data_IF_203961683208
#
_entry.id   IF_203961683208
#
_cell.length_a   1.000
_cell.length_b   1.000
_cell.length_c   1.000
_cell.angle_alpha   90.00
_cell.angle_beta   90.00
_cell.angle_gamma   90.00
#
_symmetry.space_group_name_H-M   'P 1'
#
loop_
_entity.id
_entity.type
_entity.pdbx_description
1 polymer ?
#
# COMPACT_ATOMS: atom_id res chain seq x y z
N UNK A 1 31.49 -10.18 -4.41
CA UNK A 1 30.53 -9.57 -5.00
C UNK A 1 30.00 -8.53 -4.74
N UNK A 2 29.35 -7.53 -5.92
CA UNK A 2 28.80 -6.39 -5.74
C UNK A 2 27.93 -5.64 -4.87
N UNK A 3 28.29 -5.50 -3.79
CA UNK A 3 26.94 -4.82 -2.67
C UNK A 3 26.16 -3.56 -3.54
N UNK A 4 26.61 -3.08 -5.18
CA UNK A 4 26.30 -1.87 -5.65
C UNK A 4 24.16 -1.70 -5.23
N UNK A 5 23.33 -0.84 -4.95
CA UNK A 5 22.40 -0.50 -4.63
C UNK A 5 21.64 -0.70 -5.95
N UNK A 6 20.75 -2.06 -5.71
CA UNK A 6 20.25 -1.96 -7.09
C UNK A 6 18.74 -1.03 -7.52
N UNK A 7 18.95 -0.11 -8.10
CA UNK A 7 17.68 0.62 -8.90
C UNK A 7 16.54 -0.46 -8.79
N UNK A 8 15.48 0.50 -7.78
CA UNK A 8 13.99 0.33 -7.83
C UNK A 8 13.69 0.30 -8.95
N UNK A 9 12.89 -0.82 -9.76
CA UNK A 9 11.68 -0.37 -10.84
C UNK A 9 10.53 1.10 -10.29
N UNK A 10 10.44 1.53 -11.65
CA UNK A 10 10.13 3.08 -11.36
C UNK A 10 8.10 2.09 -10.65
N UNK A 11 7.97 2.80 -10.00
CA UNK A 11 6.50 2.38 -9.17
C UNK A 11 5.69 3.48 -9.90
N UNK A 12 4.47 2.43 -10.48
CA UNK A 12 3.66 3.39 -11.50
C UNK A 12 2.17 3.79 -10.97
N UNK A 13 2.01 5.20 -11.28
CA UNK A 13 1.30 6.43 -10.85
C UNK A 13 -0.41 5.28 -10.73
N UNK A 14 -1.05 5.88 -9.66
CA UNK A 14 -2.06 5.62 -8.80
C UNK A 14 -1.92 4.42 -8.38
N UNK A 15 -0.74 3.90 -7.56
CA UNK A 15 -0.36 2.48 -6.90
C UNK A 15 -0.84 3.06 -5.55
N UNK A 16 -1.78 2.42 -4.75
CA UNK A 16 -2.07 2.25 -3.59
C UNK A 16 -1.52 1.15 -3.01
N UNK A 17 -0.54 1.87 -1.66
CA UNK A 17 -0.31 0.96 -0.65
C UNK A 17 -0.26 1.11 0.70
N UNK A 18 -1.00 -0.63 1.13
CA UNK A 18 -1.41 -0.22 2.90
C UNK A 18 0.21 -1.17 4.04
N UNK A 19 0.40 0.23 4.44
CA UNK A 19 1.36 -0.56 5.43
C UNK A 19 1.10 -0.56 6.80
N UNK A 20 1.68 -1.51 7.93
CA UNK A 20 1.11 -1.46 8.87
C UNK A 20 2.02 -0.60 9.65
N UNK A 21 1.48 -0.10 10.80
CA UNK A 21 1.86 1.19 11.84
C UNK A 21 3.53 1.01 12.41
N UNK A 22 3.67 -0.46 12.57
CA UNK A 22 4.54 -1.72 13.68
C UNK A 22 5.43 -2.11 12.80
N UNK A 23 5.45 -2.00 11.59
CA UNK A 23 5.80 -2.67 10.38
C UNK A 23 7.82 -2.45 10.88
N UNK A 24 8.60 -3.60 11.44
CA UNK A 24 10.13 -3.78 11.67
C UNK A 24 10.83 -3.93 10.20
N UNK A 25 10.58 -3.62 8.70
CA UNK A 25 11.16 -3.29 7.59
C UNK A 25 11.17 -2.18 7.25
N UNK A 26 10.28 -1.19 7.54
CA UNK A 26 10.38 0.17 7.06
C UNK A 26 9.13 0.95 7.32
N UNK A 27 8.41 2.23 7.75
CA UNK A 27 7.83 2.96 8.24
C UNK A 27 7.11 3.58 7.21
N UNK A 28 5.71 3.59 7.72
CA UNK A 28 4.71 4.54 6.14
C UNK A 28 5.28 5.77 6.42
N UNK A 29 6.63 6.52 7.10
CA UNK A 29 7.23 7.65 6.42
C UNK A 29 7.97 7.96 5.31
N UNK A 30 9.03 6.44 5.69
CA UNK A 30 9.94 6.23 4.80
C UNK A 30 9.38 5.68 3.53
N UNK A 31 8.37 5.05 3.02
CA UNK A 31 7.58 5.25 2.11
C UNK A 31 6.92 6.31 1.27
N UNK A 32 6.52 6.93 2.37
CA UNK A 32 5.67 8.11 1.40
C UNK A 32 7.35 9.07 1.15
N UNK A 33 8.27 8.92 1.48
CA UNK A 33 9.56 9.80 1.54
C UNK A 33 9.99 9.09 -0.12
N UNK A 34 10.08 7.77 -0.19
CA UNK A 34 10.56 7.19 -0.78
C UNK A 34 9.99 7.56 -2.74
N UNK A 35 8.63 7.28 -2.60
CA UNK A 35 7.51 7.22 -3.33
C UNK A 35 6.85 8.05 -3.36
N UNK A 36 6.75 9.68 -2.99
CA UNK A 36 5.67 10.80 -2.90
C UNK A 36 4.19 10.24 -3.74
N UNK A 37 4.54 10.23 -4.95
CA UNK A 37 3.86 9.95 -5.94
C UNK A 37 2.39 9.17 -5.51
N UNK A 38 2.59 8.01 -4.41
CA UNK A 38 1.47 7.08 -4.48
C UNK A 38 1.06 7.33 -3.33
N UNK A 39 -0.34 6.91 -2.98
CA UNK A 39 -1.25 7.04 -1.55
C UNK A 39 -0.91 5.79 -0.82
N UNK A 40 -0.72 6.01 0.10
CA UNK A 40 -0.07 5.19 1.39
C UNK A 40 -1.21 5.12 2.78
N UNK A 41 -2.20 4.18 2.98
CA UNK A 41 -3.25 4.29 3.78
C UNK A 41 -2.29 3.26 5.11
N UNK A 42 -2.02 3.91 6.02
CA UNK A 42 -1.13 2.91 7.54
C UNK A 42 -2.05 2.39 8.39
N UNK A 43 -1.97 1.35 8.71
CA UNK A 43 -2.90 0.56 9.69
C UNK A 43 -2.43 0.87 11.05
N UNK A 44 -2.99 1.37 12.12
CA UNK A 44 -2.17 1.50 13.34
C UNK A 44 -2.53 0.32 14.03
N UNK A 45 -1.49 -0.18 15.49
CA UNK A 45 -1.55 -1.17 15.80
C UNK A 45 -1.39 -2.38 15.77
N UNK A 46 -0.50 -2.79 14.51
CA UNK A 46 -0.45 -4.11 13.64
C UNK A 46 0.72 -3.90 13.29
N UNK A 47 1.40 -5.18 13.26
CA UNK A 47 2.87 -5.38 12.52
C UNK A 47 2.88 -5.82 11.31
N UNK A 48 4.17 -6.24 10.46
CA UNK A 48 4.21 -6.77 9.45
C UNK A 48 3.29 -7.60 9.03
N UNK A 49 2.54 -8.35 9.72
CA UNK A 49 1.88 -9.76 9.46
C UNK A 49 0.02 -9.12 9.65
N UNK A 50 0.23 -8.02 9.94
CA UNK A 50 -1.29 -7.29 10.43
C UNK A 50 -2.35 -8.15 11.19
N UNK A 51 -1.45 -8.81 12.13
CA UNK A 51 -1.99 -9.85 12.64
C UNK A 51 -4.00 -8.96 13.79
N UNK A 52 -4.61 -9.51 13.65
CA UNK A 52 -5.98 -9.00 13.99
C UNK A 52 -6.55 -7.97 13.20
N UNK A 53 -6.00 -7.68 12.38
CA UNK A 53 -6.86 -6.44 11.32
C UNK A 53 -7.00 -6.54 9.66
N UNK A 54 -6.13 -8.35 9.16
CA UNK A 54 -6.66 -8.50 7.85
C UNK A 54 -7.62 -7.94 7.39
N UNK A 55 -9.31 -8.11 8.15
CA UNK A 55 -10.17 -7.71 7.36
C UNK A 55 -10.20 -6.31 6.77
N UNK A 56 -9.73 -5.00 8.13
CA UNK A 56 -9.53 -4.04 7.60
C UNK A 56 -8.66 -3.77 6.31
N UNK A 57 -7.43 -4.32 6.34
CA UNK A 57 -6.58 -4.56 5.40
C UNK A 57 -7.75 -4.66 4.30
N UNK A 58 -7.82 -5.75 4.04
CA UNK A 58 -8.81 -6.28 3.23
C UNK A 58 -9.84 -5.58 2.49
N UNK A 59 -10.80 -4.60 3.49
CA UNK A 59 -11.85 -3.52 3.51
C UNK A 59 -10.81 -1.96 2.62
N UNK A 60 -9.78 -1.88 2.77
CA UNK A 60 -9.02 -1.01 3.00
C UNK A 60 -8.83 -0.69 1.24
N UNK A 61 -8.47 -2.20 0.39
CA UNK A 61 -7.84 -2.58 -0.57
C UNK A 61 -9.68 -2.57 -1.35
N UNK A 62 -10.71 -3.00 -1.17
CA UNK A 62 -11.55 -3.26 -1.68
C UNK A 62 -12.49 -2.15 -2.19
N UNK A 63 -11.98 -1.20 -0.96
CA UNK A 63 -12.72 0.19 -1.00
C UNK A 63 -11.82 1.02 -2.14
N UNK A 64 -10.40 0.69 -2.22
CA UNK A 64 -9.33 1.47 -2.99
C UNK A 64 -9.99 0.49 -4.92
N UNK A 65 -10.09 -0.37 -5.23
CA UNK A 65 -10.16 -1.22 -6.39
C UNK A 65 -11.65 -0.34 -6.74
N UNK A 66 -12.60 -0.47 -5.55
CA UNK A 66 -14.21 0.02 -5.94
C UNK A 66 -14.19 1.37 -6.17
N UNK A 67 -13.32 2.11 -5.97
CA UNK A 67 -12.91 3.61 -6.26
C UNK A 67 -12.35 4.22 -7.66
N UNK A 68 -11.66 3.42 -7.77
CA UNK A 68 -10.31 3.29 -9.22
C UNK A 68 -10.95 2.65 -10.32
N UNK A 69 -12.01 1.27 -10.17
CA UNK A 69 -12.48 0.43 -10.96
C UNK A 69 -13.25 1.32 -11.77
N UNK A 70 -13.86 1.30 -12.93
CA UNK A 70 -14.93 2.17 -13.74
C UNK A 70 -16.17 1.11 -13.29
N UNK A 71 -17.00 1.81 -12.53
CA UNK A 71 -18.18 0.58 -12.72
C UNK A 71 -18.88 0.87 -14.19
N UNK A 72 -19.11 -0.59 -15.16
CA UNK A 72 -19.75 -0.71 -16.20
C UNK A 72 -21.20 0.13 -15.98
N UNK A 73 -21.52 0.82 -16.45
CA UNK A 73 -22.78 1.81 -16.45
C UNK A 73 -23.68 0.93 -17.69
N UNK A 74 -23.84 -0.51 -17.05
CA UNK A 74 -24.57 -1.31 -17.70
C UNK A 74 -24.76 -2.84 -17.29
N UNK A 75 -25.03 -2.62 -15.91
CA UNK A 75 -25.35 -3.80 -15.22
C UNK A 75 -27.12 -2.78 -15.16
N UNK A 76 -27.83 -3.93 -15.61
CA UNK A 76 -29.57 -3.53 -15.57
C UNK A 76 -30.05 -3.34 -14.11
#
# INVERSE_FOLDING_TARGET
>A
MSFAPRALPRIPDGTFIVAAENDQFGTAAELRAAVPHVRVATVSDVDHFFVGKRDEVGTLVADELARVLPVPSHLP
#
